data_IF_914642955943
#
_entry.id   IF_914642955943
#
_cell.length_a   1.000
_cell.length_b   1.000
_cell.length_c   1.000
_cell.angle_alpha   90.00
_cell.angle_beta   90.00
_cell.angle_gamma   90.00
#
_symmetry.space_group_name_H-M   'P 1'
#
loop_
_entity.id
_entity.type
_entity.pdbx_description
1 polymer ?
#
# COMPACT_ATOMS: atom_id res chain seq x y z
N UNK A 1 -36.21 48.40 11.57
CA UNK A 1 -35.33 47.14 12.35
C UNK A 1 -36.14 45.96 11.69
N UNK A 2 -34.84 45.59 10.00
CA UNK A 2 -35.20 44.85 9.47
C UNK A 2 -33.90 43.67 9.58
N UNK A 3 -34.28 42.80 9.88
CA UNK A 3 -33.45 41.35 10.66
C UNK A 3 -32.36 41.20 8.88
N UNK A 4 -30.98 41.10 8.73
CA UNK A 4 -29.65 40.91 7.66
C UNK A 4 -29.63 39.76 7.91
N UNK A 5 -29.69 38.77 6.33
CA UNK A 5 -29.25 36.66 7.03
C UNK A 5 -27.71 36.98 7.40
N UNK A 6 -27.30 36.03 8.24
CA UNK A 6 -25.80 35.19 8.73
C UNK A 6 -26.10 34.05 7.57
N UNK A 7 -25.33 34.10 6.91
CA UNK A 7 -24.92 33.62 5.87
C UNK A 7 -23.85 32.19 5.94
N UNK A 8 -24.29 31.18 7.26
CA UNK A 8 -22.72 30.52 7.46
C UNK A 8 -22.94 29.25 6.45
N UNK A 9 -21.84 30.00 5.70
CA UNK A 9 -21.52 28.99 4.64
C UNK A 9 -20.26 27.98 5.27
N UNK A 10 -20.77 26.73 5.83
CA UNK A 10 -20.35 25.42 6.02
C UNK A 10 -19.44 24.81 4.95
N UNK A 11 -18.45 25.04 4.33
CA UNK A 11 -17.50 24.45 3.61
C UNK A 11 -17.24 23.34 3.97
N UNK A 12 -18.31 21.90 4.05
CA UNK A 12 -17.90 20.55 4.61
C UNK A 12 -17.04 19.99 3.17
N UNK A 13 -15.62 20.29 2.90
CA UNK A 13 -14.94 19.79 2.62
C UNK A 13 -15.20 17.61 2.66
N UNK A 14 -16.32 17.50 2.03
CA UNK A 14 -16.43 15.71 2.20
C UNK A 14 -15.49 15.27 0.90
N UNK A 15 -14.53 14.90 1.33
CA UNK A 15 -13.09 14.02 0.90
C UNK A 15 -13.71 12.96 1.27
N UNK A 16 -14.92 12.68 0.16
CA UNK A 16 -15.51 11.27 0.23
C UNK A 16 -14.61 10.51 -1.04
N UNK A 17 -13.48 9.74 -0.82
CA UNK A 17 -12.97 8.86 -1.60
C UNK A 17 -13.69 7.48 -1.35
N UNK A 18 -14.64 7.41 -2.04
CA UNK A 18 -15.84 6.23 -2.30
C UNK A 18 -14.90 5.64 -3.20
N UNK A 19 -14.10 4.71 -3.19
CA UNK A 19 -13.66 3.69 -4.01
C UNK A 19 -13.47 2.80 -3.29
N UNK A 20 -13.65 1.77 -2.09
CA UNK A 20 -13.84 0.53 -1.69
C UNK A 20 -14.56 0.37 0.19
N UNK A 21 -16.15 0.57 -0.41
CA UNK A 21 -16.85 0.35 0.98
C UNK A 21 -16.87 -1.16 0.79
N UNK A 22 -16.52 -1.45 1.66
CA UNK A 22 -16.26 -3.34 2.35
C UNK A 22 -14.95 -4.47 1.86
N UNK A 23 -13.70 -3.43 1.71
CA UNK A 23 -12.73 -4.08 1.65
C UNK A 23 -12.26 -4.36 3.36
N UNK A 24 -11.75 -5.60 3.54
CA UNK A 24 -11.26 -5.51 4.81
C UNK A 24 -10.14 -5.24 5.43
N UNK A 25 -9.54 -4.09 6.35
CA UNK A 25 -8.13 -3.86 6.42
C UNK A 25 -7.48 -4.95 7.63
N UNK A 26 -6.77 -5.12 7.19
CA UNK A 26 -5.64 -5.71 8.50
C UNK A 26 -4.91 -5.12 9.42
N UNK A 27 -4.89 -6.00 10.74
CA UNK A 27 -4.87 -4.97 11.95
C UNK A 27 -3.53 -4.28 11.75
N UNK A 28 -3.11 -3.14 12.02
CA UNK A 28 -2.31 -2.76 12.09
C UNK A 28 -1.39 -3.24 13.57
N UNK A 29 -0.13 -3.42 12.58
CA UNK A 29 1.12 -3.47 13.65
C UNK A 29 2.01 -2.97 13.66
N UNK A 30 3.26 -2.34 14.93
CA UNK A 30 4.45 -1.90 14.17
C UNK A 30 4.83 -2.17 13.55
N UNK A 31 5.36 -3.43 13.07
CA UNK A 31 5.93 -3.74 11.89
C UNK A 31 5.51 -3.81 10.51
N UNK A 32 4.07 -2.74 10.31
CA UNK A 32 3.42 -2.94 9.36
C UNK A 32 3.58 -2.29 8.33
N UNK A 33 4.05 -2.28 7.22
CA UNK A 33 4.72 -1.31 6.45
C UNK A 33 3.34 -0.93 5.50
N UNK A 34 2.72 -1.96 4.36
CA UNK A 34 1.82 -1.57 3.56
C UNK A 34 1.07 -2.65 3.49
N UNK A 35 -0.21 -2.89 2.40
CA UNK A 35 -0.85 -3.59 2.64
C UNK A 35 -1.16 -3.78 0.60
N UNK A 36 -1.55 -4.49 -0.46
CA UNK A 36 -2.03 -4.00 -1.69
C UNK A 36 -3.71 -5.14 -1.33
N UNK A 37 -4.41 -4.65 -1.96
CA UNK A 37 -6.18 -5.35 -2.01
C UNK A 37 -6.36 -4.80 -3.93
N UNK A 38 -7.02 -5.58 -4.36
CA UNK A 38 -7.40 -5.51 -5.88
C UNK A 38 -9.02 -6.08 -6.18
N UNK A 39 -9.17 -5.17 -7.20
CA UNK A 39 -11.24 -5.43 -6.98
C UNK A 39 -11.77 -6.25 -8.04
N UNK A 40 -10.97 -7.72 -7.87
CA UNK A 40 -11.53 -9.11 -8.41
C UNK A 40 -11.81 -10.24 -7.27
N UNK A 41 -11.12 -9.67 -6.01
CA UNK A 41 -11.40 -10.27 -4.37
C UNK A 41 -11.40 -9.51 -3.58
N UNK A 42 -11.35 -9.97 -2.77
CA UNK A 42 -10.89 -8.97 -0.71
C UNK A 42 -9.82 -9.84 -0.35
N UNK A 43 -8.67 -10.52 -0.70
CA UNK A 43 -7.72 -11.09 -0.13
C UNK A 43 -6.69 -9.98 -0.28
N UNK A 44 -6.15 -10.17 0.55
CA UNK A 44 -5.33 -8.72 1.39
C UNK A 44 -3.74 -9.42 1.25
N UNK A 45 -2.82 -8.70 0.17
CA UNK A 45 -1.26 -9.11 0.55
C UNK A 45 -0.81 -8.05 1.40
N UNK A 46 0.16 -8.57 2.27
CA UNK A 46 0.51 -7.88 3.74
C UNK A 46 1.83 -7.96 3.51
N UNK A 47 2.80 -6.72 4.43
CA UNK A 47 3.95 -6.30 3.92
C UNK A 47 4.77 -5.97 5.06
N UNK A 48 5.15 -6.76 5.89
CA UNK A 48 5.16 -6.38 7.26
C UNK A 48 7.16 -6.52 7.15
N UNK A 49 7.83 -5.35 7.79
CA UNK A 49 9.17 -5.58 8.41
C UNK A 49 9.96 -6.90 8.75
N UNK A 50 10.83 -7.15 8.46
CA UNK A 50 11.33 -8.14 9.05
C UNK A 50 12.77 -7.55 10.21
N UNK A 51 12.19 -7.75 11.29
CA UNK A 51 13.13 -6.98 12.42
C UNK A 51 13.67 -8.51 13.37
N UNK A 52 14.67 -8.73 13.59
CA UNK A 52 15.58 -9.24 14.39
C UNK A 52 16.44 -8.76 15.38
N UNK A 53 16.39 -8.70 16.64
CA UNK A 53 17.12 -8.14 17.22
C UNK A 53 17.18 -6.72 17.66
N UNK A 54 16.19 -5.94 16.99
CA UNK A 54 15.96 -4.81 16.60
C UNK A 54 16.32 -4.11 15.33
N UNK A 55 17.03 -4.89 14.34
CA UNK A 55 17.42 -4.53 13.20
C UNK A 55 16.54 -5.16 12.08
N UNK A 56 16.61 -4.69 10.80
CA UNK A 56 16.49 -5.35 9.53
C UNK A 56 16.98 -6.07 9.22
N UNK A 57 16.32 -7.41 8.86
CA UNK A 57 16.70 -8.70 8.31
C UNK A 57 17.25 -8.48 6.86
N UNK A 58 18.82 -7.96 6.82
CA UNK A 58 19.30 -7.62 5.32
C UNK A 58 19.32 -8.47 4.46
N UNK A 59 18.96 -9.77 4.70
CA UNK A 59 18.80 -10.85 4.01
C UNK A 59 17.33 -11.33 3.35
N UNK A 60 16.44 -10.92 4.18
CA UNK A 60 14.93 -10.81 4.05
C UNK A 60 13.95 -9.61 4.66
N UNK A 61 14.12 -8.21 4.42
CA UNK A 61 13.80 -7.40 4.88
C UNK A 61 12.29 -7.47 5.28
N UNK A 62 11.60 -8.25 4.38
CA UNK A 62 10.22 -7.63 4.02
C UNK A 62 9.58 -9.23 4.23
N UNK A 63 8.67 -9.50 5.37
CA UNK A 63 8.05 -10.26 5.34
C UNK A 63 6.81 -10.65 4.27
N UNK A 64 6.42 -11.17 3.23
CA UNK A 64 5.29 -10.77 2.57
C UNK A 64 4.44 -12.13 2.74
N UNK A 65 3.10 -11.68 3.31
CA UNK A 65 1.92 -13.05 2.62
C UNK A 65 0.32 -12.44 2.43
N UNK A 66 -0.46 -13.12 2.54
CA UNK A 66 -1.69 -13.29 1.78
C UNK A 66 -3.01 -13.39 3.24
N UNK A 67 -3.71 -12.59 3.32
CA UNK A 67 -5.14 -12.64 4.28
C UNK A 67 -6.41 -13.57 4.05
N UNK A 68 -6.77 -14.33 3.35
CA UNK A 68 -7.90 -15.26 2.62
C UNK A 68 -9.02 -15.38 3.62
N UNK A 69 -9.54 -14.00 3.66
CA UNK A 69 -11.03 -13.79 3.98
C UNK A 69 -11.88 -14.63 4.09
N UNK A 70 -12.08 -15.44 3.18
CA UNK A 70 -13.01 -16.45 2.62
C UNK A 70 -12.93 -17.83 3.32
N UNK A 71 -11.70 -17.80 4.23
CA UNK A 71 -11.61 -18.80 4.69
C UNK A 71 -11.33 -18.24 6.34
N UNK A 72 -11.78 -17.16 6.66
CA UNK A 72 -11.94 -16.83 8.34
C UNK A 72 -10.65 -15.89 8.39
N UNK A 73 -9.72 -15.37 7.55
CA UNK A 73 -8.45 -14.29 7.89
C UNK A 73 -7.58 -15.27 8.10
N UNK A 74 -7.40 -16.28 7.18
CA UNK A 74 -5.86 -17.18 7.73
C UNK A 74 -4.82 -16.40 6.76
N UNK A 75 -3.96 -16.62 7.38
CA UNK A 75 -2.54 -15.73 6.74
C UNK A 75 -2.19 -17.01 6.19
N UNK A 76 -1.73 -17.12 4.79
CA UNK A 76 -1.06 -18.20 3.82
C UNK A 76 0.08 -17.75 3.68
N UNK A 77 1.26 -18.33 3.32
CA UNK A 77 2.63 -17.47 2.64
C UNK A 77 2.09 -17.15 0.90
N UNK A 78 2.48 -16.30 0.17
CA UNK A 78 3.00 -16.18 -0.68
C UNK A 78 3.09 -17.78 -1.81
N UNK A 79 1.86 -17.92 -3.14
CA UNK A 79 2.52 -18.85 -3.75
C UNK A 79 3.63 -18.57 -4.49
N UNK A 80 4.72 -19.46 -4.83
CA UNK A 80 5.73 -18.91 -5.88
C UNK A 80 5.36 -18.71 -6.62
N UNK A 81 4.62 -18.78 -7.59
CA UNK A 81 4.21 -17.79 -8.84
C UNK A 81 3.63 -16.17 -8.46
N UNK A 82 2.69 -16.23 -7.08
CA UNK A 82 2.36 -14.92 -6.42
C UNK A 82 3.60 -14.36 -6.28
N UNK A 83 4.70 -14.73 -5.56
CA UNK A 83 5.66 -14.17 -5.01
C UNK A 83 6.74 -14.00 -6.42
N UNK A 84 6.87 -14.47 -7.36
CA UNK A 84 8.09 -14.76 -8.34
C UNK A 84 7.27 -13.26 -9.83
N UNK A 85 6.00 -13.21 -9.92
CA UNK A 85 5.16 -12.38 -10.63
C UNK A 85 4.75 -11.44 -10.50
N UNK A 86 4.28 -11.47 -9.25
CA UNK A 86 3.28 -10.16 -8.78
C UNK A 86 3.80 -9.54 -7.78
N UNK A 87 3.26 -10.22 -6.58
CA UNK A 87 3.19 -9.89 -4.91
C UNK A 87 4.49 -10.07 -4.07
N UNK A 88 5.92 -10.43 -4.50
CA UNK A 88 7.32 -10.63 -4.09
C UNK A 88 7.79 -9.19 -4.12
N UNK A 89 8.22 -8.42 -3.61
CA UNK A 89 9.76 -7.50 -3.27
C UNK A 89 10.64 -8.06 -3.33
N UNK A 90 11.61 -7.01 -4.57
CA UNK A 90 13.00 -7.62 -5.21
C UNK A 90 13.62 -6.57 -4.11
N UNK A 91 14.93 -7.32 -3.71
CA UNK A 91 15.68 -6.12 -3.58
C UNK A 91 16.54 -5.23 -4.55
N UNK A 92 16.95 -4.16 -4.41
CA UNK A 92 17.92 -3.74 -5.78
C UNK A 92 19.46 -3.04 -5.10
N UNK A 93 18.66 -2.70 -3.80
CA UNK A 93 20.04 -1.70 -3.32
C UNK A 93 19.83 -2.33 -1.85
N UNK A 94 20.50 -2.86 -0.85
CA UNK A 94 20.67 -2.57 0.67
C UNK A 94 21.62 -1.74 1.27
N UNK A 95 21.63 -0.87 1.80
CA UNK A 95 22.55 -0.37 2.66
C UNK A 95 22.13 -0.45 4.15
N UNK A 96 22.79 0.05 5.08
CA UNK A 96 22.36 0.21 6.54
C UNK A 96 21.58 0.69 6.94
N UNK A 97 20.43 0.15 7.18
CA UNK A 97 19.39 0.75 7.82
C UNK A 97 18.44 1.49 6.29
N UNK A 98 18.52 0.97 5.06
CA UNK A 98 17.77 1.52 4.03
C UNK A 98 18.15 0.42 2.92
N UNK A 99 16.97 -0.10 2.81
CA UNK A 99 16.70 -0.68 1.35
C UNK A 99 15.97 -0.28 0.24
N UNK A 100 16.31 -0.22 -0.92
CA UNK A 100 15.57 -0.24 -1.97
C UNK A 100 15.71 -1.08 -2.75
N UNK A 101 13.52 -1.34 -3.06
CA UNK A 101 12.81 -2.87 -3.29
C UNK A 101 12.08 -2.60 -4.75
N UNK A 102 11.23 -3.21 -5.16
CA UNK A 102 10.38 -2.72 -6.18
C UNK A 102 9.47 -4.35 -6.06
N UNK A 103 8.62 -4.05 -6.51
CA UNK A 103 7.58 -5.24 -6.87
C UNK A 103 7.80 -6.23 -8.19
N UNK A 104 7.78 -7.47 -7.98
CA UNK A 104 7.94 -8.43 -8.87
C UNK A 104 7.32 -8.14 -9.89
N UNK A 105 5.84 -7.37 -9.95
CA UNK A 105 5.40 -6.88 -11.19
C UNK A 105 5.44 -5.89 -11.99
N UNK A 106 6.43 -5.04 -11.29
CA UNK A 106 6.27 -3.83 -11.74
C UNK A 106 8.31 -3.04 -11.28
N UNK A 107 9.27 -2.68 -12.07
CA UNK A 107 10.23 -2.27 -11.17
C UNK A 107 10.49 -0.70 -12.03
N UNK A 108 9.03 -0.12 -12.30
CA UNK A 108 8.92 1.37 -12.29
C UNK A 108 8.74 2.21 -11.16
N UNK A 109 8.45 1.40 -9.90
CA UNK A 109 8.18 2.25 -8.91
C UNK A 109 9.07 1.77 -7.73
N UNK A 110 9.71 2.28 -7.04
CA UNK A 110 10.84 2.12 -6.03
C UNK A 110 10.18 2.34 -4.74
N UNK A 111 10.22 1.20 -3.74
CA UNK A 111 10.17 1.68 -2.05
C UNK A 111 11.68 1.28 -1.32
N UNK A 112 11.14 2.29 -0.82
CA UNK A 112 12.28 2.97 0.27
C UNK A 112 11.66 2.05 1.30
N UNK A 113 12.56 1.09 2.29
CA UNK A 113 12.12 0.58 3.63
C UNK A 113 13.40 1.45 4.56
N UNK A 114 12.82 2.42 5.62
CA UNK A 114 13.56 2.71 6.70
C UNK A 114 13.00 2.13 7.65
N UNK A 115 14.38 1.85 9.12
CA UNK A 115 13.68 2.02 10.05
C UNK A 115 14.01 3.25 11.02
N UNK A 116 13.41 3.39 12.08
CA UNK A 116 13.30 4.54 13.47
C UNK A 116 12.99 3.64 14.58
N UNK A 117 13.56 3.79 15.82
CA UNK A 117 13.16 2.88 16.81
C UNK A 117 12.16 3.70 17.22
N UNK A 118 12.16 5.32 17.12
CA UNK A 118 11.09 6.25 17.80
C UNK A 118 9.75 6.16 16.86
N UNK A 119 9.98 5.49 15.71
CA UNK A 119 9.08 5.92 14.62
C UNK A 119 8.32 4.16 14.10
N UNK A 120 9.06 3.01 14.45
CA UNK A 120 9.06 2.10 13.43
C UNK A 120 9.60 1.99 12.19
N UNK A 121 9.47 0.76 11.68
CA UNK A 121 9.72 0.26 9.68
C UNK A 121 8.59 1.39 9.36
N UNK A 122 8.93 1.76 8.40
CA UNK A 122 8.04 2.57 7.24
C UNK A 122 8.96 2.34 6.02
N UNK A 123 7.85 2.76 5.04
CA UNK A 123 8.10 2.65 3.92
C UNK A 123 7.58 3.60 3.08
N UNK A 124 8.42 4.17 2.10
CA UNK A 124 7.86 5.09 1.28
C UNK A 124 8.13 5.04 0.05
N UNK A 125 6.95 5.64 -0.97
CA UNK A 125 7.22 5.26 -2.56
C UNK A 125 7.53 6.82 -2.78
N UNK A 126 7.84 7.36 -4.14
CA UNK A 126 7.60 8.79 -5.07
C UNK A 126 6.76 8.59 -6.09
N UNK A 127 5.17 8.69 -6.52
CA UNK A 127 4.48 8.76 -7.13
C UNK A 127 3.84 10.04 -8.07
N UNK A 128 4.03 10.35 -8.74
CA UNK A 128 3.50 11.69 -9.87
C UNK A 128 4.20 12.47 -8.89
N UNK A 129 5.57 12.66 -8.93
CA UNK A 129 6.39 13.44 -7.89
C UNK A 129 6.10 13.94 -6.28
N UNK A 130 4.96 13.35 -5.85
CA UNK A 130 4.63 13.05 -4.35
C UNK A 130 5.49 11.92 -3.69
N UNK A 131 6.46 12.42 -2.76
CA UNK A 131 7.03 11.15 -2.09
C UNK A 131 6.26 11.46 -0.83
N UNK A 132 5.50 9.73 -0.08
CA UNK A 132 4.58 9.71 0.58
C UNK A 132 5.36 8.18 1.17
N UNK A 133 4.91 8.19 2.70
CA UNK A 133 4.80 7.15 3.55
C UNK A 133 3.60 6.40 2.96
N UNK A 134 3.55 4.94 2.63
CA UNK A 134 2.72 4.41 1.94
C UNK A 134 2.07 2.84 2.70
N UNK A 135 1.02 3.79 3.13
CA UNK A 135 -0.03 2.83 4.02
C UNK A 135 -1.05 1.72 2.90
N UNK A 136 -1.45 1.79 1.38
CA UNK A 136 -2.26 0.81 1.15
C UNK A 136 -1.83 1.04 -0.33
N UNK A 137 -2.13 -0.16 -1.34
CA UNK A 137 -2.53 -0.04 -2.38
C UNK A 137 -3.53 -0.57 -2.70
N UNK A 138 -4.61 0.17 -3.98
CA UNK A 138 -5.29 -1.00 -4.33
C UNK A 138 -5.32 -0.82 -5.44
N UNK A 139 -5.27 -2.33 -6.27
CA UNK A 139 -4.99 -2.41 -7.85
C UNK A 139 -6.38 -2.54 -8.61
N UNK A 140 -7.32 -1.77 -9.51
CA UNK A 140 -8.16 -2.31 -10.15
C UNK A 140 -7.53 -2.95 -11.33
N UNK A 141 -8.19 -4.21 -11.79
CA UNK A 141 -8.52 -4.91 -12.84
C UNK A 141 -9.05 -4.38 -14.08
N UNK A 142 -8.53 -4.13 -14.86
CA UNK A 142 -9.56 -4.45 -16.06
C UNK A 142 -10.80 -5.10 -16.24
N UNK A 143 -12.15 -4.75 -16.17
CA UNK A 143 -13.02 -6.23 -16.74
C UNK A 143 -12.89 -6.66 -17.75
N UNK A 144 -13.45 -7.95 -17.87
CA UNK A 144 -13.55 -8.14 -19.26
C UNK A 144 -12.59 -10.03 -19.38
N UNK A 145 -11.83 -10.42 -18.81
CA UNK A 145 -11.21 -11.86 -19.06
C UNK A 145 -11.35 -12.75 -18.10
N UNK A 146 -12.13 -13.45 -18.48
CA UNK A 146 -12.37 -14.99 -17.46
C UNK A 146 -10.74 -15.42 -18.22
N UNK A 147 -9.92 -15.97 -17.02
CA UNK A 147 -9.00 -16.41 -17.05
C UNK A 147 -7.84 -15.80 -17.99
N UNK A 148 -6.63 -16.21 -16.72
CA UNK A 148 -5.10 -16.12 -17.52
C UNK A 148 -4.46 -14.87 -17.38
N UNK A 149 -4.93 -13.61 -18.04
CA UNK A 149 -4.35 -12.37 -17.92
C UNK A 149 -5.27 -11.35 -17.42
N UNK A 150 -5.12 -11.67 -15.57
CA UNK A 150 -6.33 -10.18 -15.65
C UNK A 150 -4.85 -8.82 -15.48
N UNK A 151 -5.01 -7.81 -16.18
CA UNK A 151 -4.37 -6.74 -16.05
C UNK A 151 -5.08 -5.48 -15.67
N UNK A 152 -3.86 -4.96 -14.68
CA UNK A 152 -4.28 -3.71 -14.09
C UNK A 152 -4.58 -2.90 -14.91
N UNK A 153 -5.49 -2.27 -14.43
CA UNK A 153 -6.31 -0.38 -15.46
C UNK A 153 -5.48 0.82 -14.75
N UNK A 154 -5.55 0.72 -13.43
CA UNK A 154 -5.09 1.50 -12.35
C UNK A 154 -4.57 0.89 -10.95
N UNK A 155 -3.87 1.81 -10.01
CA UNK A 155 -3.16 1.61 -9.13
C UNK A 155 -3.34 2.85 -8.24
N UNK A 156 -4.51 2.89 -7.03
CA UNK A 156 -4.10 3.86 -6.37
C UNK A 156 -3.24 3.69 -5.16
N UNK A 157 -2.48 4.59 -4.93
CA UNK A 157 -2.00 4.46 -3.54
C UNK A 157 -2.38 5.97 -2.30
N UNK A 158 -2.32 4.99 -1.22
CA UNK A 158 -3.01 5.31 0.09
C UNK A 158 -2.03 5.66 1.04
N UNK A 159 -1.77 6.98 1.16
CA UNK A 159 -0.72 7.58 2.89
C UNK A 159 -0.61 8.59 3.04
N UNK A 160 0.31 8.93 3.59
CA UNK A 160 1.05 10.35 3.90
C UNK A 160 1.99 10.83 3.23
N UNK A 161 1.57 12.09 2.64
CA UNK A 161 2.69 12.81 2.12
C UNK A 161 3.91 12.81 3.25
N UNK A 162 5.24 13.10 2.75
CA UNK A 162 6.32 12.63 3.29
C UNK A 162 7.00 13.52 4.33
N UNK A 163 6.67 14.60 3.96
CA UNK A 163 6.97 16.36 4.57
C UNK A 163 5.97 16.53 5.72
N UNK A 164 4.69 17.10 5.21
CA UNK A 164 3.17 17.26 5.83
C UNK A 164 2.76 16.19 6.68
N UNK A 165 3.17 15.15 6.89
CA UNK A 165 2.29 14.05 7.34
C UNK A 165 0.56 14.14 6.63
N UNK A 166 0.38 15.58 6.45
CA UNK A 166 -1.03 14.93 5.81
C UNK A 166 -1.33 14.02 4.86
N UNK A 167 -3.02 13.11 4.83
CA UNK A 167 -3.12 12.21 4.15
C UNK A 167 -2.94 12.20 2.70
N UNK A 168 -2.48 11.49 1.72
CA UNK A 168 -2.57 11.91 0.18
C UNK A 168 -3.05 10.56 -0.64
N UNK A 169 -3.46 10.60 -1.75
CA UNK A 169 -3.57 9.39 -2.47
C UNK A 169 -3.46 9.71 -4.23
N UNK A 170 -2.65 8.73 -4.58
CA UNK A 170 -1.94 9.48 -6.02
C UNK A 170 -2.43 8.17 -7.08
N UNK A 171 -2.72 8.12 -7.95
CA UNK A 171 -3.59 7.35 -9.38
C UNK A 171 -2.59 7.09 -10.62
N UNK A 172 -2.10 5.84 -10.37
CA UNK A 172 -1.06 5.39 -11.79
C UNK A 172 -2.22 4.64 -12.79
N UNK A 173 -1.97 5.13 -13.93
CA UNK A 173 -2.56 4.85 -15.08
C UNK A 173 -1.87 3.89 -15.28
N UNK A 174 -2.64 2.70 -15.82
CA UNK A 174 -1.94 1.01 -16.07
C UNK A 174 -2.19 1.05 -18.02
N UNK A 175 -0.82 1.56 -18.66
CA UNK A 175 -1.69 1.25 -19.99
C UNK A 175 -1.69 -0.25 -21.18
#
# INVERSE_FOLDING_TARGET
MKVAFSFFYLFFCSYSCFSQSNYPEPTKTATRLFYIQHSNNHNTYVYDANIKGGIIDSSQPINEYQIVYTEKGIQKPLSRIQKKLAYGMVIQESKPNLFKLHLAASEKIYFYLNYNESAGARIYVTVNNQKMYLDKMFVQLKEGLLGLKAKAEYVLFFGKNYDSGKPITEKIILE
#
